data_IF_390547921116
#
_entry.id   IF_390547921116
#
_cell.length_a   1.000
_cell.length_b   1.000
_cell.length_c   1.000
_cell.angle_alpha   90.00
_cell.angle_beta   90.00
_cell.angle_gamma   90.00
#
_symmetry.space_group_name_H-M   'P 1'
#
loop_
_entity.id
_entity.type
_entity.pdbx_description
1 polymer ?
#
# COMPACT_ATOMS: atom_id res chain seq x y z
N UNK A 1 -24.97 1.14 -7.89
CA UNK A 1 -23.60 1.71 -8.79
C UNK A 1 -22.44 0.50 -8.74
N UNK A 2 -22.70 -0.56 -7.80
CA UNK A 2 -22.26 -1.81 -7.81
C UNK A 2 -22.42 -3.07 -9.21
N UNK A 3 -23.24 -2.29 -9.71
CA UNK A 3 -23.82 -3.32 -11.26
C UNK A 3 -23.26 -2.74 -12.12
N UNK A 4 -23.23 -1.06 -12.27
CA UNK A 4 -22.55 0.04 -13.38
C UNK A 4 -20.82 -0.71 -13.36
N UNK A 5 -20.10 -1.13 -12.04
CA UNK A 5 -18.24 -1.78 -11.76
C UNK A 5 -18.84 -2.92 -12.59
N UNK A 6 -19.62 -3.72 -12.29
CA UNK A 6 -19.79 -5.41 -12.93
C UNK A 6 -19.82 -5.32 -14.80
N UNK A 7 -20.89 -4.56 -15.15
CA UNK A 7 -21.21 -4.72 -16.34
C UNK A 7 -21.44 -3.61 -17.05
N UNK A 8 -21.32 -2.02 -16.40
CA UNK A 8 -21.17 -0.90 -16.90
C UNK A 8 -20.00 -0.76 -18.22
N UNK A 9 -20.14 0.12 -19.11
CA UNK A 9 -19.28 0.83 -20.09
C UNK A 9 -18.36 1.52 -18.99
N UNK A 10 -17.19 1.88 -19.79
CA UNK A 10 -15.66 2.91 -18.84
C UNK A 10 -16.63 4.64 -19.06
N UNK A 11 -17.63 5.10 -19.67
CA UNK A 11 -17.83 6.21 -19.38
C UNK A 11 -19.26 5.86 -18.33
N UNK A 12 -20.21 4.89 -18.11
CA UNK A 12 -20.55 4.99 -16.74
C UNK A 12 -20.26 4.92 -15.37
N UNK A 13 -18.90 3.74 -15.54
CA UNK A 13 -17.92 3.98 -14.24
C UNK A 13 -17.36 4.98 -14.47
N UNK A 14 -17.08 6.30 -14.97
CA UNK A 14 -16.58 7.20 -15.06
C UNK A 14 -17.54 8.35 -14.48
N UNK A 15 -18.50 8.28 -14.98
CA UNK A 15 -19.78 8.97 -14.81
C UNK A 15 -19.73 8.99 -13.05
N UNK A 16 -20.08 7.63 -12.24
CA UNK A 16 -20.06 6.88 -11.27
C UNK A 16 -19.19 7.50 -10.35
N UNK A 17 -17.85 7.00 -10.41
CA UNK A 17 -17.23 7.81 -10.21
C UNK A 17 -16.76 9.59 -9.45
N UNK A 18 -17.41 10.26 -10.70
CA UNK A 18 -17.44 11.66 -10.68
C UNK A 18 -18.71 11.98 -9.73
N UNK A 19 -20.00 11.03 -9.93
CA UNK A 19 -20.58 11.68 -8.67
C UNK A 19 -20.54 11.19 -7.48
N UNK A 20 -19.30 9.86 -6.74
CA UNK A 20 -19.10 9.98 -5.79
C UNK A 20 -17.98 10.62 -5.43
N UNK A 21 -17.19 11.74 -6.14
CA UNK A 21 -15.98 12.01 -5.96
C UNK A 21 -16.47 13.23 -4.50
N UNK A 22 -17.90 14.13 -4.28
CA UNK A 22 -17.20 14.95 -3.44
C UNK A 22 -17.81 14.02 -2.40
N UNK A 23 -18.64 13.03 -2.12
CA UNK A 23 -19.03 12.19 -0.69
C UNK A 23 -17.04 11.96 -0.68
N UNK A 24 -16.43 11.66 -1.76
CA UNK A 24 -14.62 11.08 -1.29
C UNK A 24 -14.33 11.52 -0.80
N UNK A 25 -14.28 12.96 -1.25
CA UNK A 25 -13.28 14.10 -0.52
C UNK A 25 -13.54 14.46 0.97
N UNK A 26 -14.76 14.21 1.36
CA UNK A 26 -15.66 14.42 2.89
C UNK A 26 -14.60 13.24 3.56
N UNK A 27 -14.53 11.92 2.82
CA UNK A 27 -13.74 11.04 3.23
C UNK A 27 -12.07 11.33 3.45
N UNK A 28 -11.54 12.30 2.46
CA UNK A 28 -9.85 12.92 2.76
C UNK A 28 -9.83 13.79 3.72
N UNK A 29 -11.16 14.66 4.16
CA UNK A 29 -10.92 15.32 5.70
C UNK A 29 -10.48 14.20 6.89
N UNK A 30 -10.44 12.89 6.99
CA UNK A 30 -10.44 12.44 7.71
C UNK A 30 -9.60 11.35 7.70
N UNK A 31 -8.98 10.95 6.46
CA UNK A 31 -7.82 9.96 5.57
C UNK A 31 -6.19 11.29 6.09
N UNK A 32 -6.56 12.57 5.55
CA UNK A 32 -5.35 13.32 5.14
C UNK A 32 -5.02 13.13 6.94
N UNK A 33 -5.46 13.93 7.80
CA UNK A 33 -4.68 14.16 9.07
C UNK A 33 -4.43 12.76 9.35
N UNK A 34 -4.85 11.68 9.37
CA UNK A 34 -4.26 10.61 10.08
C UNK A 34 -3.54 10.49 9.41
N UNK A 35 -3.01 10.35 8.05
CA UNK A 35 -2.22 9.68 7.37
C UNK A 35 -0.79 10.96 7.55
N UNK A 36 -1.08 12.09 7.73
CA UNK A 36 -0.24 13.20 7.74
C UNK A 36 0.64 12.85 9.11
N UNK A 37 -0.13 12.61 9.99
CA UNK A 37 0.44 12.30 11.63
C UNK A 37 1.13 11.13 11.68
N UNK A 38 0.75 10.14 10.72
CA UNK A 38 1.69 8.87 11.11
C UNK A 38 3.03 9.19 10.14
N UNK A 39 3.10 9.87 9.00
CA UNK A 39 3.99 10.19 8.20
C UNK A 39 4.97 11.30 8.99
N UNK A 40 4.23 12.29 10.04
CA UNK A 40 5.00 13.36 10.96
C UNK A 40 5.60 12.19 11.65
N UNK A 41 4.88 11.06 12.56
CA UNK A 41 5.19 10.46 13.22
C UNK A 41 6.75 9.42 13.08
N UNK A 42 6.29 9.12 11.80
CA UNK A 42 7.76 8.56 11.05
C UNK A 42 9.50 9.45 11.13
N UNK A 43 8.58 10.17 10.37
CA UNK A 43 9.83 11.77 10.27
C UNK A 43 10.70 12.15 11.84
N UNK A 44 9.93 12.10 12.88
CA UNK A 44 9.57 12.37 14.51
C UNK A 44 10.77 11.49 14.70
N UNK A 45 10.49 10.12 14.60
CA UNK A 45 10.76 8.75 14.88
C UNK A 45 12.31 9.09 14.20
N UNK A 46 12.68 8.97 12.78
CA UNK A 46 13.90 9.20 12.01
C UNK A 46 14.76 9.85 12.54
N UNK A 47 14.49 11.49 12.83
CA UNK A 47 15.19 12.53 13.32
C UNK A 47 15.34 12.28 15.12
N UNK A 48 14.73 11.95 15.52
CA UNK A 48 15.30 11.36 16.82
C UNK A 48 16.39 10.05 17.23
N UNK A 49 16.39 9.82 16.14
CA UNK A 49 17.41 8.51 16.18
C UNK A 49 16.78 7.39 16.80
N UNK A 50 15.56 7.64 17.16
CA UNK A 50 14.50 5.65 17.36
C UNK A 50 15.50 4.64 16.77
N UNK A 51 15.46 5.03 15.65
CA UNK A 51 15.98 4.02 14.66
C UNK A 51 17.36 3.38 14.99
N UNK A 52 18.25 4.72 15.34
CA UNK A 52 20.00 3.85 15.60
C UNK A 52 19.75 3.85 17.08
N UNK A 53 19.21 3.71 17.91
CA UNK A 53 19.12 3.09 19.04
C UNK A 53 18.06 1.82 19.11
N UNK A 54 17.59 1.53 17.95
CA UNK A 54 16.75 0.18 17.47
C UNK A 54 17.88 -0.91 16.74
N UNK A 55 18.94 0.47 16.15
CA UNK A 55 19.59 -0.35 15.02
C UNK A 55 20.80 -1.19 16.02
N UNK A 56 21.12 -0.75 17.39
CA UNK A 56 21.67 -1.19 17.93
C UNK A 56 21.76 -3.19 17.98
N UNK A 57 21.16 -3.45 18.13
CA UNK A 57 20.39 -4.94 17.74
C UNK A 57 19.10 -4.96 17.46
N UNK A 58 18.63 -6.72 17.78
CA UNK A 58 17.49 -6.77 17.03
C UNK A 58 16.26 -7.00 17.94
N UNK A 59 16.79 -7.65 19.54
CA UNK A 59 15.69 -7.19 20.49
C UNK A 59 14.58 -6.19 20.76
N UNK A 60 14.99 -5.20 20.59
CA UNK A 60 14.13 -3.80 20.44
C UNK A 60 12.73 -4.45 19.33
N UNK A 61 14.04 -4.57 18.45
CA UNK A 61 12.54 -4.95 17.50
C UNK A 61 11.76 -6.28 17.39
N UNK A 62 12.56 -7.02 17.98
CA UNK A 62 11.51 -8.48 18.37
C UNK A 62 10.23 -8.35 19.37
N UNK A 63 10.86 -7.31 20.44
CA UNK A 63 10.08 -7.04 21.08
C UNK A 63 8.60 -5.92 21.20
N UNK A 64 8.99 -5.17 20.00
CA UNK A 64 7.68 -4.52 19.21
C UNK A 64 6.86 -4.95 18.49
N UNK A 65 7.81 -6.06 17.82
CA UNK A 65 7.22 -6.98 16.65
C UNK A 65 6.07 -8.02 17.44
N UNK A 66 6.75 -8.43 18.68
CA UNK A 66 5.83 -9.47 19.40
C UNK A 66 4.48 -8.89 19.93
N UNK A 67 5.01 -7.47 20.98
CA UNK A 67 3.91 -6.75 21.19
C UNK A 67 2.72 -6.11 20.33
N UNK A 68 3.34 -5.81 18.96
CA UNK A 68 2.33 -5.51 18.19
C UNK A 68 1.55 -6.38 17.56
N UNK A 69 1.94 -7.14 17.39
CA UNK A 69 1.21 -8.97 16.84
C UNK A 69 -0.09 -8.50 17.79
N UNK A 70 0.59 -9.01 19.20
CA UNK A 70 -0.14 -9.62 20.37
C UNK A 70 -1.61 -8.39 20.83
N UNK A 71 -0.72 -6.68 21.01
CA UNK A 71 -1.90 -5.87 20.82
C UNK A 71 -2.53 -5.32 19.51
N UNK A 72 -2.17 -6.00 18.43
CA UNK A 72 -3.07 -5.60 17.34
C UNK A 72 -3.89 -6.84 17.02
N UNK A 73 -3.81 -7.75 17.37
CA UNK A 73 -4.82 -8.80 16.95
C UNK A 73 -5.79 -8.80 18.13
N UNK A 74 -5.24 -8.24 19.65
CA UNK A 74 -6.31 -8.20 20.81
C UNK A 74 -7.49 -6.84 20.64
N UNK A 75 -7.07 -6.03 20.13
CA UNK A 75 -7.83 -4.64 19.75
C UNK A 75 -8.67 -5.24 18.24
N UNK A 76 -8.20 -5.90 17.06
CA UNK A 76 -8.85 -5.99 15.89
C UNK A 76 -9.99 -7.14 16.14
N UNK A 77 -9.40 -8.18 17.24
CA UNK A 77 -10.51 -9.24 17.94
C UNK A 77 -11.57 -8.32 18.64
N UNK A 78 -11.19 -7.76 19.42
CA UNK A 78 -12.45 -6.84 20.07
C UNK A 78 -13.45 -6.29 19.07
N UNK A 79 -12.78 -5.47 17.95
CA UNK A 79 -13.33 -4.60 17.02
C UNK A 79 -14.29 -5.40 16.09
N UNK A 80 -14.00 -6.84 15.45
CA UNK A 80 -14.86 -7.73 14.56
C UNK A 80 -15.74 -8.25 15.47
N UNK A 81 -14.94 -9.34 17.43
CA UNK A 81 -16.25 -9.50 17.96
C UNK A 81 -17.52 -8.54 18.17
N UNK A 82 -17.35 -7.12 18.51
CA UNK A 82 -18.43 -6.22 18.59
C UNK A 82 -19.27 -5.90 17.41
N UNK A 83 -18.05 -6.16 15.90
CA UNK A 83 -19.16 -5.68 14.87
C UNK A 83 -20.41 -6.86 14.51
N UNK A 84 -19.41 -8.32 15.47
CA UNK A 84 -20.16 -9.33 14.54
C UNK A 84 -21.70 -9.54 15.54
N UNK A 85 -21.55 -9.32 16.84
CA UNK A 85 -21.94 -10.37 17.80
C UNK A 85 -22.61 -9.33 19.21
N UNK A 86 -22.30 -7.84 19.18
CA UNK A 86 -22.81 -6.68 20.03
C UNK A 86 -23.89 -6.45 19.71
N UNK A 87 -25.22 -6.51 20.40
CA UNK A 87 -26.17 -5.53 20.49
C UNK A 87 -26.21 -4.26 20.75
N UNK A 88 -26.07 -2.79 19.74
CA UNK A 88 -26.03 -1.80 20.55
C UNK A 88 -24.81 -0.58 19.47
N UNK A 89 -25.41 0.14 19.41
CA UNK A 89 -24.76 1.28 18.22
C UNK A 89 -23.63 1.66 19.11
N UNK A 90 -23.38 2.29 20.59
CA UNK A 90 -22.38 2.67 20.92
C UNK A 90 -21.26 1.52 21.32
N UNK A 91 -21.71 -0.14 21.21
CA UNK A 91 -20.37 -0.63 22.10
C UNK A 91 -19.95 -1.49 20.77
N UNK A 92 -20.78 -1.29 19.54
CA UNK A 92 -20.04 -1.31 18.03
C UNK A 92 -19.20 0.26 17.83
N UNK A 93 -19.66 1.14 18.77
CA UNK A 93 -18.65 2.29 18.31
C UNK A 93 -17.25 2.46 18.73
N UNK A 94 -17.50 1.51 19.76
CA UNK A 94 -16.00 1.55 21.20
C UNK A 94 -15.11 0.04 20.48
N UNK A 95 -16.22 -0.48 19.96
CA UNK A 95 -15.18 -1.97 19.63
C UNK A 95 -14.16 -1.56 18.01
N UNK A 96 -14.97 -0.31 17.21
CA UNK A 96 -14.30 0.17 16.07
C UNK A 96 -13.46 1.02 16.38
N UNK A 97 -13.40 1.78 17.46
CA UNK A 97 -12.35 2.37 17.56
C UNK A 97 -11.40 1.69 18.87
N UNK A 98 -11.36 0.64 19.38
CA UNK A 98 -10.57 0.19 19.77
C UNK A 98 -9.80 -0.94 18.57
N UNK A 99 -10.73 -1.35 17.67
CA UNK A 99 -9.71 -2.42 16.49
C UNK A 99 -9.20 -1.08 15.63
N UNK A 100 -9.38 0.16 15.57
CA UNK A 100 -8.33 1.47 15.07
C UNK A 100 -7.27 1.34 15.64
N UNK A 101 -6.95 1.46 17.15
CA UNK A 101 -5.94 1.13 17.70
C UNK A 101 -5.27 -0.11 17.44
N UNK A 102 -5.83 -1.20 16.99
CA UNK A 102 -5.31 -2.30 17.08
C UNK A 102 -4.44 -2.72 15.49
N UNK A 103 -5.21 -1.87 15.03
CA UNK A 103 -4.70 -1.63 13.63
C UNK A 103 -3.29 -1.13 13.93
N UNK A 104 -2.84 0.13 14.46
CA UNK A 104 -1.85 0.44 14.83
C UNK A 104 -0.64 -0.17 15.31
N UNK A 105 -1.11 -1.17 16.47
CA UNK A 105 -0.24 -2.30 16.57
C UNK A 105 0.26 -3.15 15.92
N UNK A 106 -0.74 -3.18 14.77
CA UNK A 106 -0.28 -4.52 13.38
C UNK A 106 0.67 -3.63 12.21
N UNK A 107 0.49 -2.17 13.13
CA UNK A 107 1.49 -1.32 11.56
C UNK A 107 3.24 -1.25 12.43
N UNK A 108 2.77 -1.37 13.58
CA UNK A 108 4.25 -1.29 14.61
C UNK A 108 5.30 -2.81 14.22
N UNK A 109 4.16 -3.75 14.16
CA UNK A 109 4.47 -5.40 13.66
C UNK A 109 5.18 -5.31 12.87
N UNK A 110 4.43 -5.00 11.51
CA UNK A 110 5.05 -5.15 9.69
C UNK A 110 6.19 -4.49 9.70
N UNK A 111 6.31 -2.92 10.69
CA UNK A 111 7.54 -2.19 10.29
C UNK A 111 8.84 -2.96 11.24
N UNK A 112 8.42 -3.50 12.38
CA UNK A 112 9.29 -4.25 13.10
C UNK A 112 10.10 -5.86 12.11
N UNK A 113 8.92 -6.25 11.77
CA UNK A 113 9.46 -7.04 11.10
C UNK A 113 10.20 -7.31 9.59
N UNK A 114 9.46 -6.17 9.10
CA UNK A 114 10.63 -6.02 7.75
C UNK A 114 11.98 -5.06 8.21
N UNK A 115 11.88 -4.21 9.08
CA UNK A 115 13.70 -3.87 9.16
C UNK A 115 14.49 -5.60 9.67
N UNK A 116 13.67 -6.52 10.60
CA UNK A 116 14.09 -8.03 11.29
C UNK A 116 14.71 -8.45 9.96
N UNK A 117 13.70 -8.65 8.66
CA UNK A 117 13.81 -9.32 7.19
C UNK A 117 14.84 -8.55 6.73
N UNK A 118 14.93 -7.85 6.43
CA UNK A 118 16.04 -6.60 6.12
C UNK A 118 17.28 -6.63 6.31
N UNK A 119 17.28 -6.78 7.53
CA UNK A 119 18.53 -7.26 8.78
C UNK A 119 19.22 -8.76 8.22
N UNK A 120 18.12 -9.39 7.78
CA UNK A 120 18.23 -11.34 8.16
C UNK A 120 19.96 -11.34 6.62
N UNK A 121 20.75 -11.53 6.23
CA UNK A 121 21.26 -11.83 5.34
C UNK A 121 21.08 -13.11 4.46
N UNK A 122 19.94 -13.78 5.10
CA UNK A 122 19.45 -14.75 4.29
C UNK A 122 18.47 -14.39 3.43
N UNK A 123 17.78 -13.15 3.53
CA UNK A 123 16.86 -12.76 3.05
C UNK A 123 16.73 -11.18 1.82
N UNK A 124 18.54 -11.10 2.14
CA UNK A 124 18.85 -10.36 1.78
C UNK A 124 18.78 -10.16 -0.05
N UNK A 125 18.45 -11.37 -0.65
CA UNK A 125 18.23 -11.66 -1.86
C UNK A 125 17.16 -11.11 -2.18
N UNK A 126 15.87 -11.83 -1.31
CA UNK A 126 14.75 -11.33 -1.33
C UNK A 126 14.94 -9.51 -1.11
N UNK A 127 14.58 -9.75 -0.03
CA UNK A 127 14.78 -7.43 -0.42
C UNK A 127 14.90 -7.18 -1.60
N UNK A 128 15.92 -7.59 -1.79
CA UNK A 128 16.74 -6.56 -2.76
C UNK A 128 15.58 -6.64 -4.36
N UNK A 129 15.16 -7.85 -4.43
CA UNK A 129 14.33 -8.40 -5.28
C UNK A 129 13.07 -7.03 -5.51
N UNK A 130 12.87 -6.72 -4.52
CA UNK A 130 11.97 -5.67 -4.29
C UNK A 130 11.93 -3.79 -4.51
N UNK A 131 13.23 -3.98 -4.74
CA UNK A 131 13.85 -2.89 -4.69
C UNK A 131 13.86 -1.93 -5.92
N UNK A 132 13.59 -2.69 -7.24
CA UNK A 132 13.13 -1.88 -8.71
C UNK A 132 11.50 -1.70 -8.64
N UNK A 133 11.14 -2.29 -7.98
CA UNK A 133 9.05 -1.99 -7.62
C UNK A 133 9.27 -0.49 -6.72
N UNK A 134 10.25 -0.68 -5.61
CA UNK A 134 10.21 0.24 -5.34
C UNK A 134 10.69 1.63 -5.45
N UNK A 135 11.13 1.66 -6.34
CA UNK A 135 11.96 3.15 -7.45
C UNK A 135 10.53 3.92 -8.12
N UNK A 136 9.53 2.68 -8.77
CA UNK A 136 8.83 3.47 -9.32
C UNK A 136 7.21 2.87 -8.83
N UNK A 137 6.74 3.54 -8.08
CA UNK A 137 5.67 3.57 -6.85
C UNK A 137 4.40 3.94 -7.79
N UNK A 138 4.65 5.11 -8.48
CA UNK A 138 3.72 5.76 -9.17
C UNK A 138 3.58 4.96 -10.81
N UNK A 139 4.30 4.81 -11.46
CA UNK A 139 3.99 3.46 -12.39
C UNK A 139 3.36 2.38 -12.02
N UNK A 140 4.31 1.94 -10.95
CA UNK A 140 3.78 0.69 -10.23
C UNK A 140 1.93 0.40 -9.80
N UNK A 141 1.78 1.41 -9.29
CA UNK A 141 -0.06 2.10 -8.91
C UNK A 141 -0.83 1.82 -9.76
N UNK A 142 -0.14 2.96 -10.95
CA UNK A 142 -1.18 3.03 -12.52
C UNK A 142 -1.04 1.37 -12.96
N UNK A 143 0.09 0.86 -13.17
CA UNK A 143 -0.24 -0.49 -14.01
C UNK A 143 -0.96 -1.38 -13.56
N UNK A 144 -0.62 -1.19 -12.05
CA UNK A 144 -1.50 -2.08 -10.75
C UNK A 144 -3.56 -1.86 -11.58
N UNK A 145 -3.35 -0.64 -11.16
CA UNK A 145 -4.92 0.25 -11.23
C UNK A 145 -5.82 -0.04 -12.41
N UNK A 146 -4.30 -0.17 -13.96
CA UNK A 146 -5.12 -0.03 -15.13
C UNK A 146 -5.47 -2.22 -15.56
N UNK A 147 -4.42 -2.74 -15.03
CA UNK A 147 -4.19 -4.54 -14.74
C UNK A 147 -5.95 -4.55 -14.42
N UNK A 148 -5.97 -4.54 -13.28
CA UNK A 148 -7.27 -4.53 -12.07
C UNK A 148 -8.56 -4.05 -12.95
N UNK A 149 -8.80 -2.71 -13.19
CA UNK A 149 -9.35 -2.33 -13.71
C UNK A 149 -10.19 -2.92 -14.96
N UNK A 150 -8.99 -3.47 -15.59
CA UNK A 150 -8.95 -4.50 -16.86
C UNK A 150 -9.80 -5.49 -17.25
N UNK A 151 -9.08 -6.05 -15.79
CA UNK A 151 -9.72 -7.63 -15.13
C UNK A 151 -11.23 -7.32 -14.68
N UNK A 152 -11.30 -6.78 -13.67
CA UNK A 152 -12.02 -6.85 -12.79
C UNK A 152 -13.69 -5.95 -13.43
N UNK A 153 -13.66 -4.79 -13.95
CA UNK A 153 -14.91 -3.90 -14.14
C UNK A 153 -15.44 -4.62 -15.35
N UNK A 154 -16.39 -4.19 -15.92
CA UNK A 154 -17.67 -4.52 -17.11
C UNK A 154 -17.10 -4.57 -18.43
N UNK A 155 -16.30 -2.72 -18.00
CA UNK A 155 -15.59 -3.14 -19.50
C UNK A 155 -14.71 -3.80 -20.34
N UNK A 156 -13.85 -4.47 -19.45
CA UNK A 156 -12.83 -5.07 -19.78
C UNK A 156 -13.18 -6.75 -19.67
N UNK A 157 -12.87 -7.43 -18.98
CA UNK A 157 -12.90 -8.98 -18.59
C UNK A 157 -14.29 -9.38 -17.69
N UNK A 158 -14.64 -7.98 -16.88
CA UNK A 158 -15.80 -8.30 -16.13
C UNK A 158 -16.12 -9.34 -14.84
N UNK A 159 -14.61 -9.70 -14.49
CA UNK A 159 -14.40 -10.92 -13.60
C UNK A 159 -14.83 -10.39 -11.97
N UNK A 160 -15.11 -9.51 -11.68
CA UNK A 160 -15.83 -8.97 -10.70
C UNK A 160 -17.06 -9.76 -9.76
N UNK A 161 -16.68 -10.31 -9.18
CA UNK A 161 -17.91 -11.44 -8.23
C UNK A 161 -17.84 -12.92 -9.15
N UNK A 162 -16.66 -13.55 -10.39
CA UNK A 162 -16.88 -14.20 -10.69
C UNK A 162 -15.57 -14.99 -10.08
N UNK A 163 -14.53 -14.51 -9.53
CA UNK A 163 -12.95 -14.90 -9.21
C UNK A 163 -13.43 -14.79 -7.29
N UNK A 164 -13.02 -15.87 -7.27
CA UNK A 164 -13.11 -16.22 -5.48
C UNK A 164 -11.68 -15.95 -4.75
N UNK A 165 -11.69 -15.91 -3.40
CA UNK A 165 -10.80 -15.39 -2.98
C UNK A 165 -9.35 -15.84 -3.13
N UNK A 166 -9.08 -17.40 -3.00
CA UNK A 166 -7.82 -17.90 -3.44
C UNK A 166 -7.17 -17.90 -4.83
N UNK A 167 -8.05 -17.76 -6.12
CA UNK A 167 -7.74 -17.45 -7.04
C UNK A 167 -7.52 -15.75 -7.29
N UNK A 168 -8.07 -14.95 -6.77
CA UNK A 168 -7.85 -13.66 -7.07
C UNK A 168 -6.29 -13.45 -6.04
N UNK A 169 -5.83 -14.12 -5.23
CA UNK A 169 -5.17 -13.96 -4.42
C UNK A 169 -3.89 -14.38 -5.18
N UNK A 170 -3.62 -15.32 -5.97
CA UNK A 170 -2.95 -16.11 -6.63
C UNK A 170 -2.56 -14.93 -8.02
N UNK A 171 -3.78 -14.44 -8.50
CA UNK A 171 -4.05 -13.65 -9.57
C UNK A 171 -2.91 -11.97 -9.03
N UNK A 172 -3.32 -11.79 -8.03
CA UNK A 172 -2.70 -10.60 -7.72
C UNK A 172 -1.02 -10.62 -7.40
N UNK A 173 -0.74 -12.09 -6.92
CA UNK A 173 0.72 -12.09 -6.90
C UNK A 173 1.38 -12.54 -8.09
N UNK A 174 0.65 -12.80 -9.18
CA UNK A 174 1.06 -13.33 -10.22
C UNK A 174 1.45 -11.90 -10.84
N UNK A 175 0.39 -10.88 -11.05
CA UNK A 175 0.49 -9.70 -11.65
C UNK A 175 1.39 -8.95 -10.66
N UNK A 176 1.62 -9.02 -9.42
CA UNK A 176 2.50 -7.82 -9.06
C UNK A 176 3.87 -9.00 -9.44
N UNK A 177 4.07 -10.02 -9.56
CA UNK A 177 5.50 -10.67 -10.14
C UNK A 177 5.60 -10.22 -11.38
N UNK A 178 4.94 -10.32 -12.19
CA UNK A 178 5.26 -9.51 -13.31
C UNK A 178 5.55 -8.30 -13.26
N UNK A 179 5.16 -7.20 -12.37
CA UNK A 179 5.71 -5.72 -12.25
C UNK A 179 6.72 -5.81 -11.35
N UNK A 180 7.54 -6.89 -10.73
CA UNK A 180 8.20 -6.47 -10.53
C UNK A 180 9.57 -7.19 -11.49
N UNK A 181 9.37 -7.91 -12.70
CA UNK A 181 9.86 -8.26 -13.46
C UNK A 181 9.97 -6.64 -14.62
N UNK A 182 9.01 -6.23 -14.56
CA UNK A 182 8.96 -5.30 -15.69
C UNK A 182 9.95 -4.05 -14.97
N UNK A 183 9.91 -4.08 -13.94
CA UNK A 183 10.44 -2.75 -13.15
C UNK A 183 11.63 -2.90 -12.91
N UNK A 184 12.36 -4.07 -12.57
CA UNK A 184 13.95 -4.45 -13.22
C UNK A 184 14.07 -4.17 -14.56
N UNK A 185 13.50 -4.52 -15.42
CA UNK A 185 14.17 -4.34 -16.90
C UNK A 185 14.16 -3.06 -16.94
N UNK A 186 12.89 -2.34 -16.72
CA UNK A 186 13.10 -1.26 -17.38
C UNK A 186 14.28 -0.24 -16.25
N UNK A 187 14.14 -0.53 -15.81
CA UNK A 187 15.45 -0.08 -14.56
C UNK A 187 17.18 0.02 -14.93
N UNK A 188 16.73 -1.24 -15.70
CA UNK A 188 18.17 -1.11 -16.36
C UNK A 188 18.76 -0.41 -17.44
N UNK A 189 17.52 0.22 -17.90
CA UNK A 189 17.76 1.11 -19.33
C UNK A 189 17.28 2.99 -19.07
N UNK A 190 16.70 2.32 -18.23
CA UNK A 190 15.67 4.28 -17.55
C UNK A 190 16.09 4.46 -16.02
N UNK A 191 16.21 5.33 -15.58
CA UNK A 191 16.58 6.22 -14.18
C UNK A 191 15.11 6.24 -13.33
N UNK A 192 14.37 6.10 -14.12
CA UNK A 192 12.70 6.64 -13.69
C UNK A 192 11.61 6.29 -13.74
N UNK A 193 10.65 5.42 -13.66
CA UNK A 193 9.48 5.03 -13.72
C UNK A 193 8.93 6.18 -14.57
N UNK A 194 7.94 5.82 -16.24
CA UNK A 194 7.49 6.22 -17.04
C UNK A 194 6.76 7.25 -16.49
N UNK A 195 5.71 7.07 -15.58
CA UNK A 195 4.69 7.87 -14.63
C UNK A 195 5.93 9.16 -14.09
N UNK A 196 6.29 8.53 -12.94
CA UNK A 196 7.77 9.49 -12.43
C UNK A 196 8.05 10.25 -12.82
N UNK A 197 8.64 10.25 -14.15
CA UNK A 197 9.49 11.18 -15.10
C UNK A 197 8.08 12.05 -15.48
N UNK A 198 6.92 11.80 -16.39
CA UNK A 198 6.04 12.36 -16.88
C UNK A 198 5.68 13.46 -15.71
N UNK A 199 5.62 12.79 -14.36
CA UNK A 199 5.13 13.72 -13.36
C UNK A 199 6.45 14.31 -12.70
N UNK A 200 7.28 14.23 -12.57
CA UNK A 200 8.44 15.08 -12.36
C UNK A 200 8.64 16.71 -13.51
N UNK A 201 8.51 16.10 -14.54
CA UNK A 201 8.74 17.03 -15.67
C UNK A 201 7.75 18.33 -15.76
N UNK A 202 6.24 17.62 -15.73
CA UNK A 202 5.36 18.38 -15.57
C UNK A 202 5.36 19.39 -13.95
N UNK A 203 5.84 19.22 -12.80
CA UNK A 203 6.19 19.68 -11.76
C UNK A 203 7.89 20.70 -11.87
N UNK A 204 8.45 20.10 -12.54
CA UNK A 204 10.02 21.07 -12.10
C UNK A 204 10.32 21.53 -13.56
N UNK A 205 9.11 21.44 -14.82
CA UNK A 205 9.60 21.55 -16.08
C UNK A 205 10.90 21.12 -16.86
N UNK A 206 11.12 21.86 -17.86
CA UNK A 206 11.92 20.77 -18.66
C UNK A 206 14.01 20.65 -18.17
N UNK A 207 14.07 19.14 -18.08
CA UNK A 207 15.46 18.91 -17.28
C UNK A 207 15.55 17.49 -16.94
N UNK A 208 14.43 16.94 -16.42
CA UNK A 208 14.33 15.80 -16.00
C UNK A 208 14.71 14.40 -17.22
N UNK A 209 16.25 13.98 -16.59
CA UNK A 209 16.85 13.17 -17.86
C UNK A 209 16.17 12.01 -17.17
N UNK A 210 15.11 11.13 -18.58
CA UNK A 210 14.45 9.78 -17.89
C UNK A 210 15.80 8.30 -18.28
N UNK A 211 16.79 8.78 -19.59
CA UNK A 211 18.25 7.67 -19.12
C UNK A 211 18.91 7.60 -18.22
N UNK A 212 19.71 6.20 -17.69
CA UNK A 212 20.50 6.62 -16.64
C UNK A 212 21.88 7.31 -16.99
N UNK A 213 22.65 8.44 -16.54
CA UNK A 213 23.53 8.58 -16.72
C UNK A 213 24.37 7.38 -17.15
N UNK A 214 24.98 7.38 -18.40
CA UNK A 214 25.80 6.34 -18.85
C UNK A 214 27.00 6.42 -17.27
N UNK A 215 27.18 5.05 -16.70
CA UNK A 215 28.68 5.23 -15.82
C UNK A 215 29.35 5.38 -16.77
N UNK A 216 29.94 6.34 -16.72
CA UNK A 216 31.60 6.60 -17.70
C UNK A 216 31.73 6.27 -19.26
N UNK A 217 32.22 6.83 -20.40
CA UNK A 217 33.36 6.65 -20.91
C UNK A 217 34.14 8.33 -20.48
#
# INVERSE_FOLDING_TARGET
YWEVFRQGSYWEVVRTHALLFPSALLGLLVLVPGTLLFFLAGLYAGRAGIMDVLARGEGPFRKVLWLGLTFGAIGMGIGQWTGTFADGFLLHMVGVMIGTIGAWGFTLAYISGLVLLARNDRFKGLMNSFVPVGRMPLTTYLMQSVIATFLFYGYGLGLAGQVGAAAGVLLTVGIFAAQMVFSWLWLKSFALGPAEWLWRRLMYGRGVRLRAASAGE
#
